data_IF_020798057581
#
_entry.id   IF_020798057581
#
_cell.length_a   1.000
_cell.length_b   1.000
_cell.length_c   1.000
_cell.angle_alpha   90.00
_cell.angle_beta   90.00
_cell.angle_gamma   90.00
#
_symmetry.space_group_name_H-M   'P 1'
#
loop_
_entity.id
_entity.type
_entity.pdbx_description
1 polymer ?
#
# COMPACT_ATOMS: atom_id res chain seq x y z
N UNK A 1 -12.44 13.86 5.49
CA UNK A 1 -13.54 13.84 4.82
C UNK A 1 -13.12 14.10 2.72
N UNK A 2 -12.01 14.65 2.84
CA UNK A 2 -11.63 14.88 1.39
C UNK A 2 -10.95 13.52 0.70
N UNK A 3 -10.37 12.49 2.05
CA UNK A 3 -9.70 11.77 0.94
C UNK A 3 -11.18 10.16 0.23
N UNK A 4 -12.01 10.49 1.58
CA UNK A 4 -13.49 10.02 1.11
C UNK A 4 -13.83 10.55 -0.72
N UNK A 5 -13.87 11.50 -0.75
CA UNK A 5 -14.10 11.70 -2.32
C UNK A 5 -13.29 11.61 -3.01
N UNK A 6 -12.18 11.48 -2.38
CA UNK A 6 -10.91 11.06 -3.55
C UNK A 6 -11.20 9.51 -4.22
N UNK A 7 -11.69 8.96 -3.13
CA UNK A 7 -11.79 7.61 -3.36
C UNK A 7 -13.08 7.49 -4.20
N UNK A 8 -14.37 8.31 -4.07
CA UNK A 8 -15.23 8.05 -4.97
C UNK A 8 -14.93 8.42 -6.57
N UNK A 9 -13.47 8.64 -6.51
CA UNK A 9 -13.12 9.49 -8.42
C UNK A 9 -12.22 8.31 -8.53
N UNK A 10 -11.54 7.68 -7.87
CA UNK A 10 -10.50 5.91 -7.81
C UNK A 10 -11.83 4.67 -8.49
N UNK A 11 -12.84 5.00 -7.43
CA UNK A 11 -13.79 3.94 -7.91
C UNK A 11 -14.53 3.95 -9.25
N UNK A 12 -15.09 5.02 -9.66
CA UNK A 12 -15.20 5.24 -10.83
C UNK A 12 -14.27 5.08 -12.11
N UNK A 13 -13.14 5.76 -12.10
CA UNK A 13 -12.08 5.18 -12.91
C UNK A 13 -11.45 3.37 -12.91
N UNK A 14 -11.52 3.18 -11.93
CA UNK A 14 -10.47 1.58 -11.16
C UNK A 14 -11.42 0.19 -11.08
N UNK A 15 -12.82 0.59 -10.71
CA UNK A 15 -13.57 -0.11 -10.11
C UNK A 15 -13.68 -0.12 -8.71
N UNK A 16 -12.90 0.08 -7.84
CA UNK A 16 -12.57 0.14 -6.82
C UNK A 16 -12.18 1.09 -5.89
N UNK A 17 -12.38 1.04 -4.49
CA UNK A 17 -12.41 2.50 -3.27
C UNK A 17 -11.19 1.93 -3.31
N UNK A 18 -10.47 2.43 -3.15
CA UNK A 18 -8.69 2.43 -3.02
C UNK A 18 -8.41 3.88 -2.15
N UNK A 19 -7.58 3.87 -0.60
CA UNK A 19 -7.27 4.86 -0.11
C UNK A 19 -5.68 5.35 -0.20
N UNK A 20 -5.10 3.84 -0.76
CA UNK A 20 -3.48 3.78 -0.69
C UNK A 20 -2.69 5.15 -1.34
N UNK A 21 -3.32 5.65 -2.49
CA UNK A 21 -2.60 6.33 -3.60
C UNK A 21 -3.19 7.96 -2.97
N UNK A 22 -4.65 7.92 -2.82
CA UNK A 22 -5.25 9.04 -2.47
C UNK A 22 -4.66 9.72 -0.88
N UNK A 23 -4.97 9.20 -0.27
CA UNK A 23 -4.35 9.20 1.30
C UNK A 23 -2.97 10.38 1.68
N UNK A 24 -1.84 8.96 0.93
CA UNK A 24 -0.45 10.22 0.89
C UNK A 24 -0.26 10.97 0.01
N UNK A 25 -0.88 11.06 -1.19
CA UNK A 25 -1.05 12.38 -1.70
C UNK A 25 -1.91 13.66 -1.06
N UNK A 26 -3.01 13.23 -0.37
CA UNK A 26 -3.48 14.38 0.86
C UNK A 26 -2.75 14.50 1.70
N UNK A 27 -2.64 13.75 2.63
CA UNK A 27 -2.05 13.76 3.47
C UNK A 27 -0.27 13.88 3.75
N UNK A 28 0.23 13.61 3.22
CA UNK A 28 2.04 13.96 2.66
C UNK A 28 2.48 12.85 3.71
N UNK A 29 3.43 12.42 3.58
CA UNK A 29 4.37 11.09 4.11
C UNK A 29 3.76 10.01 4.41
N UNK A 30 4.20 8.85 4.70
CA UNK A 30 3.70 7.17 5.07
C UNK A 30 2.58 7.29 5.52
N UNK A 31 1.93 6.71 4.94
CA UNK A 31 0.19 6.13 5.46
C UNK A 31 0.21 4.54 5.73
N UNK A 32 -0.41 4.17 6.17
CA UNK A 32 -0.66 3.02 6.47
C UNK A 32 -2.73 3.42 6.17
N UNK A 33 -3.25 3.18 5.09
CA UNK A 33 -5.28 2.61 5.25
C UNK A 33 -5.11 1.00 6.22
N UNK A 34 -5.44 1.73 7.56
CA UNK A 34 -6.28 0.32 8.24
C UNK A 34 -7.98 -0.33 7.79
N UNK A 35 -8.37 0.49 7.32
CA UNK A 35 -9.65 0.12 6.91
C UNK A 35 -10.18 1.55 5.95
N UNK A 36 -11.03 0.88 4.93
CA UNK A 36 -11.69 1.79 3.63
C UNK A 36 -13.00 1.99 3.92
N UNK A 37 -13.40 1.35 4.71
CA UNK A 37 -15.40 1.35 4.88
C UNK A 37 -15.46 1.10 6.75
N UNK A 38 -15.35 1.58 7.50
CA UNK A 38 -15.38 3.17 7.56
C UNK A 38 -13.83 3.24 7.33
N UNK A 39 -13.66 4.70 6.57
CA UNK A 39 -12.20 5.26 6.57
C UNK A 39 -11.84 5.06 7.37
N UNK A 40 -10.25 4.39 7.96
CA UNK A 40 -9.40 4.39 8.98
C UNK A 40 -7.86 4.86 8.16
N UNK A 41 -6.99 5.69 8.13
CA UNK A 41 -5.52 5.80 8.07
C UNK A 41 -4.91 6.66 8.94
N UNK A 42 -3.40 5.30 9.06
CA UNK A 42 -2.80 6.41 10.24
C UNK A 42 -1.50 6.89 9.69
N UNK A 43 -1.26 7.93 9.93
CA UNK A 43 0.34 8.57 9.62
C UNK A 43 1.39 7.60 10.19
N UNK A 44 2.35 7.38 9.74
CA UNK A 44 3.34 6.71 10.17
C UNK A 44 4.80 7.64 10.23
N UNK A 45 5.31 7.38 11.88
CA UNK A 45 6.46 7.99 11.42
C UNK A 45 7.40 6.74 11.24
N UNK A 46 8.46 7.77 9.93
CA UNK A 46 9.36 6.66 9.17
C UNK A 46 11.17 7.40 9.55
N UNK A 47 12.10 6.73 9.17
CA UNK A 47 13.53 7.54 8.91
C UNK A 47 13.22 7.92 8.01
N UNK A 48 14.79 8.42 7.71
CA UNK A 48 14.67 9.14 6.57
C UNK A 48 15.04 8.40 5.34
N UNK A 49 14.25 8.40 4.58
CA UNK A 49 14.33 7.41 3.45
C UNK A 49 14.53 8.39 1.60
N UNK A 50 15.02 7.70 0.62
CA UNK A 50 14.89 8.16 -0.22
C UNK A 50 14.43 6.96 -1.42
N UNK A 51 13.14 7.09 -2.24
CA UNK A 51 12.87 6.66 -3.08
C UNK A 51 13.30 7.11 -4.76
N UNK A 52 13.70 5.98 -5.21
CA UNK A 52 14.41 6.59 -6.84
C UNK A 52 12.93 5.83 -7.75
N UNK A 53 12.61 7.08 -8.63
CA UNK A 53 10.96 6.38 -9.39
C UNK A 53 11.34 6.16 -10.97
N UNK A 54 11.29 4.99 -11.39
CA UNK A 54 12.00 4.93 -12.96
C UNK A 54 10.38 4.70 -14.00
N UNK A 55 10.11 5.23 -14.44
CA UNK A 55 8.73 5.38 -15.34
C UNK A 55 9.44 4.92 -16.74
N UNK A 56 8.91 3.52 -17.15
CA UNK A 56 9.46 2.82 -18.46
C UNK A 56 8.35 3.43 -19.28
N UNK A 57 8.28 3.42 -20.35
CA UNK A 57 7.39 4.25 -21.21
C UNK A 57 6.52 3.04 -22.12
N UNK A 58 6.09 2.41 -21.37
CA UNK A 58 5.15 1.35 -21.26
C UNK A 58 4.11 1.65 -20.84
N UNK A 59 2.83 1.40 -21.36
CA UNK A 59 1.37 0.91 -19.92
C UNK A 59 1.46 0.04 -19.64
N UNK A 60 0.55 -0.35 -18.56
CA UNK A 60 -0.01 -1.35 -17.44
C UNK A 60 -1.80 -0.97 -17.45
N UNK A 61 -2.54 -1.14 -17.60
CA UNK A 61 -4.11 -1.17 -17.26
C UNK A 61 -3.84 -1.41 -15.76
N UNK A 62 -4.18 -0.59 -15.01
CA UNK A 62 -4.51 -0.75 -13.47
C UNK A 62 -5.39 -2.31 -13.56
N UNK A 63 -6.86 -2.13 -14.74
CA UNK A 63 -7.57 -3.02 -14.19
C UNK A 63 -7.39 -4.08 -14.66
N UNK A 64 -6.33 -3.96 -15.59
CA UNK A 64 -5.60 -5.53 -16.44
C UNK A 64 -4.44 -5.95 -15.36
N UNK A 65 -3.87 -5.43 -14.51
CA UNK A 65 -2.82 -6.05 -13.54
C UNK A 65 -3.70 -6.33 -12.33
N UNK A 66 -5.13 -6.18 -12.17
CA UNK A 66 -5.82 -6.27 -10.87
C UNK A 66 -6.45 -7.60 -11.52
N UNK A 67 -7.05 -7.61 -12.55
CA UNK A 67 -7.37 -9.37 -13.24
C UNK A 67 -6.80 -10.29 -13.11
N UNK A 68 -5.65 -10.25 -12.63
CA UNK A 68 -4.66 -11.32 -13.04
C UNK A 68 -4.47 -12.14 -11.79
N UNK A 69 -4.64 -10.99 -10.68
CA UNK A 69 -4.16 -11.44 -9.39
C UNK A 69 -5.33 -12.96 -9.09
N UNK A 70 -4.37 -13.75 -8.41
CA UNK A 70 -5.73 -14.82 -7.45
C UNK A 70 -6.43 -14.17 -6.22
N UNK A 71 -8.03 -14.85 -7.12
CA UNK A 71 -8.94 -14.93 -5.95
C UNK A 71 -8.50 -15.78 -4.66
N UNK A 72 -7.93 -16.48 -4.34
CA UNK A 72 -7.40 -17.56 -3.10
C UNK A 72 -5.76 -17.05 -3.10
N UNK A 73 -5.64 -17.18 -1.45
CA UNK A 73 -4.61 -17.36 -1.25
C UNK A 73 -4.16 -18.28 -0.38
N UNK A 74 -2.67 -19.18 -0.21
CA UNK A 74 -2.74 -20.06 0.95
C UNK A 74 -2.82 -19.47 2.02
N UNK A 75 -3.22 -19.89 3.57
CA UNK A 75 -2.55 -19.56 4.72
C UNK A 75 -1.19 -19.60 4.99
N UNK A 76 -0.36 -20.30 4.09
CA UNK A 76 0.97 -19.93 4.54
C UNK A 76 1.68 -18.60 3.66
N UNK A 77 0.78 -18.33 2.67
CA UNK A 77 1.42 -17.31 1.95
C UNK A 77 1.01 -15.74 3.03
N UNK A 78 -0.42 -15.73 3.19
CA UNK A 78 -1.03 -14.86 4.13
C UNK A 78 -0.30 -15.25 5.25
N UNK A 79 -0.02 -15.88 6.41
CA UNK A 79 0.98 -15.80 7.03
C UNK A 79 1.98 -14.87 6.87
N UNK A 80 2.95 -15.25 5.60
CA UNK A 80 4.20 -14.66 5.12
C UNK A 80 3.72 -12.49 5.21
N UNK A 81 2.83 -13.03 4.30
CA UNK A 81 2.49 -11.01 3.94
C UNK A 81 2.33 -10.97 5.05
N UNK A 82 1.79 -10.53 6.27
CA UNK A 82 1.69 -10.08 6.90
C UNK A 82 2.11 -10.23 7.97
N UNK A 83 3.08 -10.74 8.24
CA UNK A 83 4.36 -10.94 8.83
C UNK A 83 5.21 -10.09 8.41
N UNK A 84 5.20 -10.08 7.11
CA UNK A 84 6.11 -8.80 6.72
C UNK A 84 5.83 -7.55 6.93
N UNK A 85 4.14 -7.33 6.26
CA UNK A 85 3.83 -6.22 6.60
C UNK A 85 4.09 -5.74 8.18
N UNK A 86 3.67 -6.50 8.90
CA UNK A 86 4.27 -5.89 11.01
C UNK A 86 5.80 -5.91 10.84
N UNK A 87 6.44 -6.52 10.41
CA UNK A 87 7.80 -6.25 10.42
C UNK A 87 8.32 -5.00 9.52
N UNK A 88 8.12 -4.63 8.30
CA UNK A 88 8.11 -3.51 7.62
C UNK A 88 7.64 -2.55 8.72
N UNK A 89 6.48 -2.50 9.13
CA UNK A 89 5.72 -1.22 9.95
C UNK A 89 6.58 -0.97 11.43
N UNK A 90 7.07 -2.10 11.68
CA UNK A 90 8.34 -2.00 12.99
C UNK A 90 9.54 -1.27 12.57
N UNK A 91 9.88 -1.80 11.72
CA UNK A 91 11.53 -1.61 11.15
C UNK A 91 11.26 0.39 10.93
N UNK A 92 10.28 0.74 9.80
CA UNK A 92 9.85 2.00 9.94
C UNK A 92 9.47 3.05 11.11
N UNK A 93 8.88 1.92 12.44
CA UNK A 93 9.01 2.83 13.29
C UNK A 93 10.00 2.92 14.26
N UNK A 94 11.26 2.00 14.35
CA UNK A 94 12.49 1.57 14.82
C UNK A 94 13.55 2.73 14.31
N UNK A 95 13.29 2.73 13.07
CA UNK A 95 14.60 3.22 12.15
C UNK A 95 15.22 1.54 11.43
N UNK A 96 14.97 0.26 12.03
CA UNK A 96 15.77 -0.57 11.45
C UNK A 96 15.32 -0.51 9.83
N UNK A 97 16.79 0.10 9.06
CA UNK A 97 16.76 -0.67 7.19
C UNK A 97 16.80 -2.19 7.21
N UNK A 98 17.94 -2.53 8.37
CA UNK A 98 17.76 -3.92 7.76
C UNK A 98 16.14 -4.93 7.96
N UNK A 99 15.47 -4.31 8.87
CA UNK A 99 13.92 -4.90 8.91
C UNK A 99 13.09 -4.50 7.85
N UNK A 100 13.52 -3.06 7.34
CA UNK A 100 12.84 -2.59 6.58
C UNK A 100 13.06 -3.94 5.27
N UNK A 101 14.21 -3.88 4.67
CA UNK A 101 14.79 -4.48 3.42
C UNK A 101 14.08 -5.59 3.46
N UNK A 102 14.52 -6.61 4.18
CA UNK A 102 14.00 -7.99 4.58
C UNK A 102 12.59 -8.39 4.15
N UNK A 103 11.60 -7.38 4.94
CA UNK A 103 10.12 -7.52 4.97
C UNK A 103 9.71 -6.68 3.78
N UNK A 104 10.20 -6.24 2.94
CA UNK A 104 9.65 -5.90 1.74
C UNK A 104 9.35 -6.93 0.50
N UNK A 105 9.19 -8.09 0.99
CA UNK A 105 8.98 -9.19 -0.24
C UNK A 105 7.19 -9.37 -0.07
N UNK A 106 6.69 -9.20 -1.36
CA UNK A 106 4.89 -9.33 -1.31
C UNK A 106 5.33 -10.84 -2.01
N UNK A 107 4.07 -11.30 -1.77
CA UNK A 107 3.63 -12.98 -1.75
C UNK A 107 2.33 -13.05 -2.19
N UNK A 108 1.30 -12.49 -1.95
CA UNK A 108 0.56 -12.21 -2.30
C UNK A 108 -0.86 -11.94 -3.53
#
# INVERSE_FOLDING_TARGET
ELIGFAMEGEALASGARHADNAAPCLLGGFVLVRSVEPLDVVRLAVPELWAVVIHPHIEIRTADARSILPKMVSLSDAVRQWSNLGAFVSGLASGDYELITRSMEDVI
#
